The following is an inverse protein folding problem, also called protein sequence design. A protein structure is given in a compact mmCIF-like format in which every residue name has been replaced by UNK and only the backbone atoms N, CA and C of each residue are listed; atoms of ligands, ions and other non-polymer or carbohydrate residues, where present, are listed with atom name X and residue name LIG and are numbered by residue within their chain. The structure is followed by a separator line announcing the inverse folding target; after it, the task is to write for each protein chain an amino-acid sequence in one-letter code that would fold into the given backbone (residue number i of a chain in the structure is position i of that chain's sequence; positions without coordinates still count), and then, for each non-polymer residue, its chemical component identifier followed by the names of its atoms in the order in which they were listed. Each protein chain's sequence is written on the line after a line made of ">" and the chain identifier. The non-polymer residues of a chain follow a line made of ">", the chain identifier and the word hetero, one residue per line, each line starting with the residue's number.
data_IF_212971637983
#
_entry.id   IF_212971637983
#
_cell.length_a   1.000
_cell.length_b   1.000
_cell.length_c   1.000
_cell.angle_alpha   90.00
_cell.angle_beta   90.00
_cell.angle_gamma   90.00
#
_symmetry.space_group_name_H-M   'P 1'
#
loop_
_entity.id
_entity.type
_entity.pdbx_description
1 polymer ?
#
# COMPACT_ATOMS: atom_id res chain seq x y z
N UNK A 1 -30.43 -19.04 25.35
CA UNK A 1 -29.25 -18.91 26.03
C UNK A 1 -29.20 -17.35 27.24
N UNK A 2 -30.31 -16.46 26.89
CA UNK A 2 -30.19 -14.72 27.78
C UNK A 2 -30.52 -15.26 28.96
N UNK A 3 -30.93 -16.39 29.84
CA UNK A 3 -31.35 -15.99 31.31
C UNK A 3 -29.95 -16.22 32.06
N UNK A 4 -28.47 -16.30 31.58
CA UNK A 4 -27.82 -17.25 32.48
C UNK A 4 -26.82 -15.71 32.41
N UNK A 5 -26.80 -14.54 31.72
CA UNK A 5 -26.22 -13.56 32.31
C UNK A 5 -26.99 -12.68 32.81
N UNK A 6 -27.61 -12.34 32.83
CA UNK A 6 -28.27 -11.47 33.58
C UNK A 6 -28.67 -11.84 35.22
N UNK A 7 -27.99 -13.39 35.14
CA UNK A 7 -28.08 -13.61 36.90
C UNK A 7 -26.42 -13.33 37.25
N UNK A 8 -25.79 -13.63 36.36
CA UNK A 8 -24.08 -13.07 36.84
C UNK A 8 -23.92 -11.75 36.66
N UNK A 9 -24.67 -10.71 36.29
CA UNK A 9 -24.66 -9.15 36.48
C UNK A 9 -25.74 -8.70 37.48
N UNK A 10 -26.71 -9.34 38.18
CA UNK A 10 -27.13 -8.90 39.56
C UNK A 10 -26.23 -9.53 40.45
N UNK A 11 -25.62 -10.42 40.48
CA UNK A 11 -24.90 -11.14 41.49
C UNK A 11 -23.74 -10.42 42.03
N UNK A 12 -22.99 -9.76 40.75
CA UNK A 12 -22.14 -9.03 40.74
C UNK A 12 -22.15 -7.91 41.15
N UNK A 13 -23.94 -6.91 41.05
CA UNK A 13 -24.00 -5.76 41.29
C UNK A 13 -24.33 -6.14 42.86
N UNK A 14 -24.89 -7.07 43.38
CA UNK A 14 -25.27 -7.40 45.08
C UNK A 14 -23.88 -7.17 45.69
N UNK A 15 -23.27 -7.88 45.30
CA UNK A 15 -21.85 -7.94 46.35
C UNK A 15 -21.25 -6.58 46.49
N UNK A 16 -21.27 -5.55 45.04
CA UNK A 16 -20.89 -4.43 45.78
C UNK A 16 -21.54 -3.15 46.32
N UNK A 17 -22.50 -4.25 46.87
CA UNK A 17 -23.71 -2.93 47.48
C UNK A 17 -23.30 -2.93 49.04
N UNK A 18 -22.83 -4.15 49.64
CA UNK A 18 -23.02 -4.62 50.81
C UNK A 18 -21.44 -4.37 51.59
N UNK A 19 -20.27 -3.97 50.97
CA UNK A 19 -19.08 -3.82 51.72
C UNK A 19 -18.89 -1.97 51.96
N UNK A 20 -19.85 -1.67 52.95
CA UNK A 20 -19.62 -0.18 53.31
C UNK A 20 -18.75 -0.37 54.64
N UNK A 21 -17.91 0.02 54.41
CA UNK A 21 -16.82 0.30 55.73
C UNK A 21 -16.08 -0.97 56.20
N UNK A 22 -14.91 -0.77 55.25
CA UNK A 22 -13.37 -1.10 55.88
C UNK A 22 -12.60 0.39 55.64
N UNK A 23 -11.97 1.21 56.52
CA UNK A 23 -11.32 2.31 55.67
C UNK A 23 -9.87 1.63 55.59
N UNK A 24 -9.75 0.59 54.58
CA UNK A 24 -8.52 0.50 54.62
C UNK A 24 -7.53 1.34 53.84
N UNK A 25 -6.76 1.90 55.12
CA UNK A 25 -5.91 3.37 54.96
C UNK A 25 -4.67 2.04 53.38
N UNK A 26 -5.20 2.48 52.63
CA UNK A 26 -4.41 2.15 51.27
C UNK A 26 -2.77 1.96 52.12
N UNK A 27 -2.17 1.26 51.76
CA UNK A 27 -0.86 1.27 52.27
C UNK A 27 0.43 2.43 50.78
N UNK A 28 0.62 3.07 51.99
CA UNK A 28 1.39 4.20 51.16
C UNK A 28 3.12 3.57 50.40
N UNK A 29 2.89 2.13 50.67
CA UNK A 29 4.34 1.52 50.07
C UNK A 29 3.86 1.69 48.48
N UNK A 30 2.96 1.29 48.07
CA UNK A 30 2.53 1.63 46.39
C UNK A 30 3.26 3.41 45.85
N UNK A 31 3.04 4.24 46.82
CA UNK A 31 3.08 5.50 46.09
C UNK A 31 4.84 5.64 46.54
N UNK A 32 5.72 4.88 46.91
CA UNK A 32 6.62 4.95 46.81
C UNK A 32 7.75 4.26 45.92
N UNK A 33 7.28 3.39 45.06
CA UNK A 33 7.29 2.65 43.38
C UNK A 33 6.88 4.28 42.60
N UNK A 34 6.52 5.31 43.18
CA UNK A 34 6.54 6.54 41.89
C UNK A 34 8.21 7.19 41.26
N UNK A 35 8.71 7.06 42.99
CA UNK A 35 10.10 7.05 42.71
C UNK A 35 10.95 6.47 41.58
N UNK A 36 10.87 4.82 41.64
CA UNK A 36 11.41 4.23 40.62
C UNK A 36 10.76 4.44 38.75
N UNK A 37 9.38 4.75 38.77
CA UNK A 37 9.38 5.52 37.54
C UNK A 37 9.76 6.49 36.95
N UNK A 38 10.36 7.34 37.83
CA UNK A 38 10.88 8.79 37.04
C UNK A 38 11.99 8.20 36.44
N UNK A 39 13.13 7.20 37.00
CA UNK A 39 14.06 6.48 35.83
C UNK A 39 13.83 5.38 34.79
N UNK A 40 12.68 5.56 34.63
CA UNK A 40 12.18 5.31 33.19
C UNK A 40 11.90 5.50 31.92
N UNK A 41 12.01 7.20 32.52
CA UNK A 41 11.45 8.75 31.80
C UNK A 41 12.37 9.40 31.21
N UNK A 42 13.79 8.92 31.63
CA UNK A 42 14.97 9.33 31.03
C UNK A 42 15.13 8.88 29.42
N UNK A 43 13.99 8.07 28.97
CA UNK A 43 13.92 8.13 27.54
C UNK A 43 13.20 9.29 26.77
N UNK A 44 14.06 8.72 25.11
CA UNK A 44 13.66 9.53 24.45
C UNK A 44 12.15 11.15 24.81
N UNK A 45 12.17 11.84 23.40
CA UNK A 45 11.45 12.75 23.79
C UNK A 45 9.77 11.94 22.84
N UNK A 46 9.98 11.40 22.05
CA UNK A 46 8.86 10.39 21.80
C UNK A 46 8.43 9.84 23.29
N UNK A 47 8.97 9.26 23.96
CA UNK A 47 8.47 8.42 25.17
C UNK A 47 7.92 9.56 26.22
N UNK A 48 8.53 10.49 26.20
CA UNK A 48 7.66 11.62 26.65
C UNK A 48 6.07 12.01 26.77
N UNK A 49 6.09 12.07 25.42
CA UNK A 49 4.56 12.13 24.50
C UNK A 49 4.16 10.79 24.63
N UNK A 50 4.55 9.56 24.39
CA UNK A 50 3.66 8.57 24.74
C UNK A 50 3.08 8.59 25.78
N UNK A 51 3.93 9.15 27.17
CA UNK A 51 3.19 8.54 28.46
C UNK A 51 2.41 9.60 28.68
N UNK A 52 2.47 11.12 28.31
CA UNK A 52 1.34 11.89 28.26
C UNK A 52 0.03 11.41 27.12
N UNK A 53 -0.09 11.22 26.32
CA UNK A 53 -1.01 10.39 25.33
C UNK A 53 -1.62 9.18 26.44
N UNK A 54 -1.09 8.58 27.24
CA UNK A 54 -1.29 7.63 28.18
C UNK A 54 -1.99 7.93 29.33
N UNK A 55 -1.90 9.11 29.89
CA UNK A 55 -2.14 9.78 30.99
C UNK A 55 -3.66 10.50 30.50
N UNK A 56 -3.53 11.30 29.58
CA UNK A 56 -4.84 11.67 28.87
C UNK A 56 -5.88 10.73 28.66
N UNK A 57 -5.34 9.47 28.08
CA UNK A 57 -6.52 8.57 27.58
C UNK A 57 -6.90 7.84 29.10
N UNK A 58 -6.14 7.90 30.24
CA UNK A 58 -6.33 7.67 31.53
C UNK A 58 -7.57 8.18 32.12
N UNK A 59 -7.11 9.80 31.76
CA UNK A 59 -8.21 10.58 32.18
C UNK A 59 -9.71 10.70 31.71
N UNK A 60 -9.67 10.05 30.59
CA UNK A 60 -10.95 10.19 29.82
C UNK A 60 -11.77 9.00 29.96
N UNK A 61 -11.01 7.88 30.61
CA UNK A 61 -11.58 7.10 30.91
C UNK A 61 -12.60 5.88 30.18
N UNK A 62 -12.78 4.56 30.70
CA UNK A 62 -12.82 3.59 29.40
C UNK A 62 -13.97 3.64 28.47
N UNK A 63 -14.95 4.60 28.51
CA UNK A 63 -16.39 4.52 27.46
C UNK A 63 -15.71 5.83 26.43
N UNK A 64 -14.62 6.40 26.62
CA UNK A 64 -14.72 7.22 25.43
C UNK A 64 -13.57 6.29 25.19
N UNK A 65 -12.79 5.86 26.02
CA UNK A 65 -11.30 5.24 25.09
C UNK A 65 -11.29 3.76 24.34
N UNK A 66 -12.93 3.20 24.60
CA UNK A 66 -13.04 2.33 23.52
C UNK A 66 -13.88 3.22 22.11
N UNK A 67 -13.73 4.41 21.17
CA UNK A 67 -13.53 4.56 20.21
C UNK A 67 -12.11 4.63 19.57
N UNK A 68 -10.98 4.77 20.55
CA UNK A 68 -9.45 4.37 19.93
C UNK A 68 -9.25 3.22 19.01
N UNK A 69 -9.84 2.06 19.14
CA UNK A 69 -9.98 0.98 18.76
C UNK A 69 -10.44 0.88 17.31
N UNK A 70 -11.54 1.72 16.92
CA UNK A 70 -12.19 2.12 16.14
C UNK A 70 -12.81 0.95 15.44
N UNK A 71 -13.07 0.94 14.26
CA UNK A 71 -14.06 0.19 13.26
C UNK A 71 -12.08 -0.79 12.64
N UNK A 72 -11.91 -1.57 13.25
CA UNK A 72 -10.48 -2.46 13.20
C UNK A 72 -10.58 -3.03 11.81
N UNK A 73 -12.03 -3.30 11.23
CA UNK A 73 -12.33 -3.99 10.03
C UNK A 73 -11.72 -3.30 9.19
N UNK A 74 -11.52 -1.91 9.07
CA UNK A 74 -11.46 -0.86 7.90
C UNK A 74 -9.69 -0.92 7.76
N UNK A 75 -9.21 -1.65 8.49
CA UNK A 75 -7.39 -1.36 8.78
C UNK A 75 -6.91 -3.09 8.16
N UNK A 76 -7.43 -4.30 8.91
CA UNK A 76 -7.18 -5.49 8.59
C UNK A 76 -8.14 -5.74 7.30
N UNK A 77 -9.07 -5.27 6.72
CA UNK A 77 -9.56 -5.75 5.34
C UNK A 77 -8.47 -5.44 4.11
N UNK A 78 -7.46 -4.05 4.79
CA UNK A 78 -6.89 -3.74 3.85
C UNK A 78 -4.88 -4.31 3.58
N UNK A 79 -4.83 -4.80 4.76
CA UNK A 79 -3.66 -5.48 5.02
C UNK A 79 -3.77 -6.87 4.76
N UNK A 80 -4.86 -7.80 5.57
CA UNK A 80 -5.16 -8.98 5.69
C UNK A 80 -5.70 -9.95 4.01
N UNK A 81 -5.83 -9.06 3.39
CA UNK A 81 -6.62 -9.69 2.10
C UNK A 81 -5.21 -9.85 0.96
N UNK A 82 -5.47 -11.09 0.25
CA UNK A 82 -3.87 -11.03 -0.30
C UNK A 82 -4.52 -10.57 -2.09
N UNK A 83 -3.76 -9.85 -2.40
CA UNK A 83 -3.69 -8.75 -3.55
C UNK A 83 -4.25 -9.75 -4.89
N UNK A 84 -3.72 -11.13 -5.08
CA UNK A 84 -4.36 -12.47 -5.82
C UNK A 84 -4.96 -13.56 -5.21
N UNK A 85 -5.72 -14.34 -5.76
CA UNK A 85 -6.30 -15.66 -5.07
C UNK A 85 -5.57 -16.88 -5.82
N UNK A 86 -4.66 -16.66 -6.73
CA UNK A 86 -3.60 -17.69 -6.97
C UNK A 86 -2.21 -16.81 -7.06
N UNK A 87 -1.32 -17.96 -6.87
CA UNK A 87 0.37 -17.26 -7.27
C UNK A 87 0.53 -17.94 -8.46
N UNK A 88 0.43 -16.87 -8.68
CA UNK A 88 1.14 -16.59 -10.82
C UNK A 88 2.93 -16.81 -11.13
N UNK A 89 3.48 -16.33 -10.02
CA UNK A 89 4.72 -15.84 -10.11
C UNK A 89 5.90 -16.82 -9.14
N UNK A 90 5.99 -17.80 -9.76
CA UNK A 90 7.48 -18.96 -9.50
C UNK A 90 8.68 -18.84 -9.71
N UNK A 91 9.41 -19.03 -9.08
CA UNK A 91 11.07 -18.67 -9.38
C UNK A 91 11.58 -19.82 -8.37
N UNK A 92 12.31 -20.50 -9.52
CA UNK A 92 13.05 -21.81 -9.02
C UNK A 92 14.18 -21.12 -8.83
N UNK A 93 14.85 -21.74 -7.22
CA UNK A 93 15.92 -21.37 -7.27
C UNK A 93 17.23 -22.43 -7.58
N UNK A 94 18.32 -21.96 -8.81
CA UNK A 94 19.41 -22.64 -8.88
C UNK A 94 20.22 -22.98 -7.23
N UNK A 95 20.13 -24.18 -6.77
CA UNK A 95 20.86 -24.38 -6.08
C UNK A 95 21.66 -25.46 -6.61
N UNK A 96 22.81 -26.35 -6.53
CA UNK A 96 23.89 -26.75 -6.89
C UNK A 96 23.07 -28.12 -6.81
N UNK A 97 22.39 -29.00 -5.53
CA UNK A 97 21.87 -30.20 -5.62
C UNK A 97 20.01 -30.35 -5.62
N UNK A 98 19.60 -29.07 -5.71
CA UNK A 98 18.15 -28.50 -5.97
C UNK A 98 17.64 -27.79 -6.64
N UNK A 99 16.12 -27.81 -6.95
CA UNK A 99 15.84 -26.53 -7.87
C UNK A 99 14.44 -26.01 -7.11
N UNK A 100 14.26 -25.37 -5.79
CA UNK A 100 12.99 -25.59 -4.84
C UNK A 100 12.35 -24.03 -5.47
N UNK A 101 10.67 -24.42 -5.42
CA UNK A 101 10.06 -23.23 -6.19
C UNK A 101 9.80 -22.48 -4.90
N UNK A 102 9.89 -21.38 -5.14
CA UNK A 102 9.53 -19.94 -4.20
C UNK A 102 8.49 -19.32 -4.79
N UNK A 103 7.24 -18.76 -4.13
CA UNK A 103 6.55 -17.96 -4.69
C UNK A 103 6.42 -16.59 -4.64
N UNK A 104 7.03 -16.09 -5.03
CA UNK A 104 7.27 -14.56 -4.92
C UNK A 104 5.69 -13.42 -4.25
N UNK A 105 4.94 -14.15 -5.11
CA UNK A 105 3.75 -13.04 -4.97
C UNK A 105 3.24 -12.90 -3.22
N UNK A 106 3.24 -13.75 -2.43
CA UNK A 106 3.20 -13.40 -1.55
C UNK A 106 4.12 -12.52 -0.48
N UNK A 107 5.66 -11.96 -1.02
CA UNK A 107 5.93 -11.05 -0.39
C UNK A 107 6.04 -9.89 -0.77
N UNK A 108 4.57 -9.73 -2.11
CA UNK A 108 4.84 -7.78 -2.53
C UNK A 108 3.94 -6.83 -1.33
N UNK A 109 2.89 -7.36 -0.52
CA UNK A 109 2.32 -6.02 0.12
C UNK A 109 3.17 -6.03 1.49
N UNK A 110 4.28 -6.54 2.12
CA UNK A 110 5.22 -6.53 2.70
C UNK A 110 6.52 -5.65 1.81
N UNK A 111 7.04 -6.28 0.65
CA UNK A 111 7.91 -5.53 0.38
C UNK A 111 7.39 -4.27 -0.18
N UNK A 112 5.91 -4.00 -0.84
CA UNK A 112 5.66 -2.79 -1.43
C UNK A 112 5.83 -1.30 0.06
N UNK A 113 5.01 -2.30 1.35
CA UNK A 113 5.13 -1.21 2.58
C UNK A 113 6.27 -0.58 3.06
N UNK A 114 7.42 -1.83 2.97
CA UNK A 114 8.84 -1.54 3.15
C UNK A 114 9.69 -0.47 2.30
N UNK A 115 9.04 -0.43 0.63
CA UNK A 115 9.52 0.31 0.55
C UNK A 115 8.64 1.99 0.21
N UNK A 116 7.72 1.68 0.61
CA UNK A 116 7.21 3.35 1.02
C UNK A 116 7.41 3.85 2.20
N UNK A 117 7.38 2.82 3.53
CA UNK A 117 7.06 3.31 4.74
C UNK A 117 8.35 2.91 5.98
N UNK A 118 9.62 2.67 5.19
CA UNK A 118 10.46 2.13 5.95
C UNK A 118 11.29 3.35 6.43
N UNK A 119 11.55 3.73 7.76
CA UNK A 119 12.25 4.62 8.33
C UNK A 119 13.64 4.80 8.17
N UNK A 120 14.29 3.11 7.73
CA UNK A 120 15.49 3.13 7.71
C UNK A 120 16.18 3.09 6.22
N UNK A 121 16.73 3.74 5.78
CA UNK A 121 17.18 3.93 4.44
C UNK A 121 18.15 2.99 3.73
N UNK A 122 18.93 1.82 4.37
CA UNK A 122 19.21 0.93 4.29
C UNK A 122 17.89 0.02 3.76
N UNK A 123 17.25 -0.04 4.63
CA UNK A 123 16.00 -1.17 4.59
C UNK A 123 14.91 -0.84 3.52
N UNK A 124 14.98 0.61 2.87
CA UNK A 124 13.84 1.49 1.74
C UNK A 124 14.86 0.93 0.44
N UNK A 125 15.67 1.53 0.39
CA UNK A 125 16.54 1.00 -0.46
C UNK A 125 16.71 -0.17 -1.37
N UNK A 126 16.95 -1.47 -0.24
CA UNK A 126 17.27 -2.34 -0.46
C UNK A 126 15.56 -3.15 -0.96
N UNK A 127 14.71 -2.74 -0.30
CA UNK A 127 13.04 -3.52 -0.50
C UNK A 127 12.90 -2.81 -2.11
N UNK A 128 13.32 -1.28 -2.36
CA UNK A 128 12.92 -0.59 -3.70
C UNK A 128 13.72 -1.72 -4.71
N UNK A 129 15.12 -1.71 -4.60
CA UNK A 129 15.77 -2.91 -5.53
C UNK A 129 15.27 -3.86 -5.48
N UNK A 130 14.54 -5.14 -4.25
CA UNK A 130 14.22 -6.50 -4.65
C UNK A 130 12.69 -5.86 -5.40
N UNK A 131 11.83 -5.38 -5.30
CA UNK A 131 11.09 -4.19 -5.81
C UNK A 131 10.55 -4.31 -7.08
N UNK A 132 11.80 -3.20 -8.23
CA UNK A 132 11.95 -3.49 -9.08
C UNK A 132 12.76 -4.82 -9.80
N UNK A 133 13.24 -5.41 -9.19
CA UNK A 133 14.03 -6.63 -9.83
C UNK A 133 12.68 -7.66 -10.26
N UNK A 134 11.86 -7.82 -9.14
CA UNK A 134 10.89 -8.55 -8.96
C UNK A 134 9.83 -8.27 -10.57
N UNK A 135 9.55 -7.37 -10.18
CA UNK A 135 9.23 -6.64 -11.38
C UNK A 135 9.43 -6.57 -12.93
N UNK A 136 10.50 -6.84 -12.69
CA UNK A 136 11.57 -7.12 -14.22
C UNK A 136 11.05 -8.35 -14.62
N UNK A 137 11.45 -8.96 -13.52
CA UNK A 137 11.35 -10.85 -13.65
C UNK A 137 9.78 -11.22 -14.04
N UNK A 138 8.94 -10.76 -13.55
CA UNK A 138 7.20 -10.59 -13.85
C UNK A 138 7.40 -9.80 -15.58
N UNK A 139 7.76 -8.69 -15.68
CA UNK A 139 7.57 -8.55 -17.10
C UNK A 139 8.55 -9.71 -18.25
N UNK A 140 9.47 -10.26 -17.68
CA UNK A 140 10.02 -10.83 -18.49
C UNK A 140 9.40 -12.70 -18.80
N UNK A 141 8.56 -12.91 -17.88
CA UNK A 141 7.59 -14.18 -17.59
C UNK A 141 6.88 -14.27 -18.47
N UNK A 142 6.16 -12.36 -18.63
CA UNK A 142 4.77 -12.28 -19.31
C UNK A 142 5.34 -12.79 -21.08
N UNK A 143 6.20 -12.40 -21.12
CA UNK A 143 6.70 -12.93 -22.82
C UNK A 143 6.72 -14.38 -23.34
N UNK A 144 5.55 -14.53 -24.36
CA UNK A 144 5.38 -15.71 -24.34
C UNK A 144 6.68 -16.70 -24.67
N UNK A 145 7.19 -17.64 -24.53
CA UNK A 145 8.40 -18.66 -25.02
C UNK A 145 7.51 -20.02 -25.33
N UNK A 146 7.54 -19.98 -26.73
CA UNK A 146 6.68 -20.94 -26.90
C UNK A 146 4.91 -21.25 -27.08
N UNK A 147 4.21 -22.02 -26.64
CA UNK A 147 3.07 -22.45 -26.68
C UNK A 147 2.32 -22.65 -25.38
N UNK A 148 3.49 -22.07 -23.98
CA UNK A 148 2.95 -21.58 -23.00
C UNK A 148 1.91 -20.72 -22.84
N UNK A 149 0.80 -21.06 -22.00
CA UNK A 149 -0.34 -20.45 -21.92
C UNK A 149 0.36 -18.57 -21.11
N UNK A 150 -0.12 -17.67 -21.82
CA UNK A 150 0.27 -16.22 -21.15
C UNK A 150 -0.24 -16.08 -19.89
N UNK A 151 0.53 -16.33 -18.71
CA UNK A 151 -0.05 -15.84 -17.49
C UNK A 151 0.20 -14.17 -17.58
N UNK A 152 -1.40 -13.94 -17.11
CA UNK A 152 -1.49 -12.39 -16.79
C UNK A 152 -1.57 -11.90 -15.13
N UNK A 153 -0.54 -10.72 -15.41
CA UNK A 153 -0.73 -10.38 -13.89
C UNK A 153 -1.43 -9.15 -13.69
N UNK A 154 -2.62 -9.01 -14.04
CA UNK A 154 -3.38 -7.94 -13.96
C UNK A 154 -3.74 -7.24 -12.54
N UNK A 155 -3.77 -7.88 -11.64
CA UNK A 155 -4.72 -7.99 -10.37
C UNK A 155 -3.21 -7.60 -9.36
N UNK A 156 -2.18 -8.22 -9.95
CA UNK A 156 -1.31 -7.84 -9.17
C UNK A 156 -0.34 -5.82 -9.61
N UNK A 157 -0.54 -5.87 -11.16
CA UNK A 157 -0.55 -4.89 -11.75
C UNK A 157 -1.24 -4.03 -10.90
N UNK A 158 -2.55 -3.62 -10.92
CA UNK A 158 -3.48 -2.87 -10.52
C UNK A 158 -3.19 -2.23 -8.85
N UNK A 159 -1.92 -3.01 -8.31
CA UNK A 159 -1.77 -2.55 -6.97
C UNK A 159 -0.26 -2.40 -7.25
N UNK A 160 0.44 -2.59 -8.12
CA UNK A 160 2.25 -2.60 -7.89
C UNK A 160 2.52 -1.12 -8.71
N UNK A 161 0.97 -0.60 -9.80
CA UNK A 161 2.25 0.39 -10.79
C UNK A 161 1.56 1.67 -9.80
N UNK A 162 0.30 1.83 -8.81
CA UNK A 162 0.35 2.79 -7.74
C UNK A 162 1.42 2.93 -7.32
N UNK A 163 2.22 1.66 -6.62
CA UNK A 163 2.68 1.83 -6.12
C UNK A 163 4.17 2.69 -6.61
N UNK A 164 4.86 2.12 -7.40
CA UNK A 164 5.62 2.64 -7.80
C UNK A 164 6.14 3.72 -8.70
N UNK A 165 4.40 4.42 -8.72
CA UNK A 165 4.48 6.11 -9.27
C UNK A 165 4.63 6.61 -7.94
N UNK A 166 4.30 6.05 -6.72
CA UNK A 166 4.38 7.16 -5.29
C UNK A 166 6.04 6.45 -5.22
N UNK A 167 6.81 6.05 -5.70
CA UNK A 167 8.20 5.69 -5.75
C UNK A 167 8.79 6.84 -6.39
N UNK A 168 8.47 7.01 -7.79
CA UNK A 168 8.81 7.58 -8.60
C UNK A 168 8.93 9.15 -8.08
N UNK A 169 7.87 9.02 -7.17
CA UNK A 169 8.08 10.71 -6.32
C UNK A 169 8.08 11.09 -5.10
N UNK A 170 9.45 9.96 -4.93
CA UNK A 170 9.84 9.95 -3.24
C UNK A 170 10.42 11.16 -2.97
N UNK A 171 11.07 11.40 -1.83
CA UNK A 171 12.08 12.17 -0.75
C UNK A 171 13.12 12.17 -1.13
N UNK A 172 13.41 10.89 -1.29
CA UNK A 172 14.77 9.79 -1.33
C UNK A 172 15.53 9.80 -2.90
N UNK A 173 16.04 10.83 -3.30
CA UNK A 173 16.52 10.96 -4.78
C UNK A 173 17.18 9.77 -5.32
N UNK A 174 17.91 8.81 -4.74
CA UNK A 174 18.01 7.02 -5.30
C UNK A 174 16.78 6.49 -5.77
N UNK A 175 15.48 6.33 -4.70
CA UNK A 175 14.22 6.07 -4.84
C UNK A 175 13.83 6.19 -6.18
N UNK A 176 13.38 8.12 -5.85
CA UNK A 176 12.85 8.50 -7.21
C UNK A 176 13.49 8.68 -8.33
N UNK A 177 14.66 8.54 -8.62
CA UNK A 177 15.64 8.29 -10.13
C UNK A 177 15.19 6.73 -10.25
N UNK A 178 15.38 5.49 -9.63
CA UNK A 178 15.09 4.61 -9.83
C UNK A 178 13.80 4.05 -10.56
N UNK A 179 12.94 4.40 -9.53
CA UNK A 179 11.25 4.29 -10.12
C UNK A 179 11.01 5.24 -11.11
N UNK A 180 11.27 6.34 -11.55
CA UNK A 180 11.10 7.58 -12.92
C UNK A 180 11.86 6.98 -14.16
N UNK A 181 13.00 6.67 -14.11
CA UNK A 181 13.42 5.27 -15.15
C UNK A 181 12.65 4.77 -15.38
N UNK A 182 12.27 3.36 -14.39
CA UNK A 182 11.77 2.16 -14.80
C UNK A 182 10.27 2.44 -15.20
N UNK A 183 9.68 3.50 -14.55
CA UNK A 183 8.28 3.56 -15.16
C UNK A 183 8.02 4.43 -16.18
N UNK A 184 8.97 5.17 -17.00
CA UNK A 184 8.89 5.10 -17.99
C UNK A 184 10.01 4.11 -19.26
N UNK A 185 10.73 3.25 -18.84
CA UNK A 185 11.01 2.22 -19.42
C UNK A 185 9.64 1.02 -19.50
N UNK A 186 8.51 1.13 -19.05
CA UNK A 186 7.66 0.28 -18.54
C UNK A 186 6.91 0.57 -19.61
N UNK A 187 6.70 1.84 -19.43
CA UNK A 187 5.40 2.71 -20.72
C UNK A 187 6.16 1.76 -21.64
N UNK A 188 7.05 2.47 -22.48
CA UNK A 188 7.32 2.21 -23.48
C UNK A 188 7.77 0.72 -24.22
N UNK A 189 7.02 -0.40 -23.45
CA UNK A 189 7.51 -1.42 -23.22
C UNK A 189 5.84 -1.92 -23.58
N UNK A 190 5.20 -1.63 -22.70
CA UNK A 190 3.54 -1.85 -22.51
C UNK A 190 2.88 -1.40 -24.07
N UNK A 191 3.48 -0.34 -23.77
CA UNK A 191 2.87 0.42 -25.23
C UNK A 191 3.28 -0.44 -26.94
N UNK A 192 3.62 -1.00 -26.59
CA UNK A 192 4.88 -1.98 -28.12
C UNK A 192 4.14 -2.91 -28.33
N UNK A 193 2.69 -3.22 -27.23
CA UNK A 193 1.86 -4.67 -26.79
C UNK A 193 1.10 -4.49 -28.05
N UNK A 194 1.19 -5.85 -29.13
CA UNK A 194 0.48 -5.63 -30.12
C UNK A 194 -0.90 -5.94 -29.42
N UNK A 195 -1.17 -6.80 -28.80
CA UNK A 195 -2.91 -7.25 -28.14
C UNK A 195 -3.17 -5.79 -28.18
N UNK A 196 -4.47 -5.37 -28.87
CA UNK A 196 -5.19 -4.32 -28.16
C UNK A 196 -6.59 -4.88 -27.08
N UNK A 197 -6.07 -3.22 -26.36
CA UNK A 197 -6.70 -4.08 -24.87
C UNK A 197 -6.25 -4.92 -23.77
N UNK A 198 -4.61 -4.53 -24.08
CA UNK A 198 -4.49 -5.76 -23.06
C UNK A 198 -4.37 -5.06 -21.56
N UNK A 199 -5.16 -6.09 -20.72
CA UNK A 199 -5.72 -5.77 -19.43
C UNK A 199 -4.85 -5.15 -18.90
N UNK A 200 -3.36 -5.23 -18.87
CA UNK A 200 -2.21 -4.63 -17.79
C UNK A 200 -1.85 -3.20 -18.43
N UNK A 201 -1.65 -2.83 -20.05
CA UNK A 201 -1.92 -1.73 -20.30
C UNK A 201 -2.56 -0.93 -19.91
N UNK A 202 -3.72 -1.36 -19.79
CA UNK A 202 -5.63 -0.37 -19.23
C UNK A 202 -4.80 -0.58 -17.68
N UNK A 203 -5.01 -1.04 -16.95
CA UNK A 203 -4.24 -1.17 -15.48
C UNK A 203 -2.77 0.08 -15.23
N UNK A 204 -2.35 -0.03 -15.97
CA UNK A 204 -1.08 1.46 -16.28
C UNK A 204 -1.65 2.24 -16.42
N UNK A 205 -2.27 2.57 -17.33
CA UNK A 205 -2.69 4.00 -18.10
C UNK A 205 -4.25 4.24 -16.76
N UNK A 206 -4.94 3.35 -16.23
CA UNK A 206 -5.78 3.93 -15.38
C UNK A 206 -4.92 4.24 -13.65
N UNK A 207 -3.74 3.77 -13.80
CA UNK A 207 -2.72 4.61 -12.61
C UNK A 207 -2.12 5.68 -13.16
N UNK A 208 -1.81 6.28 -14.32
CA UNK A 208 -1.61 7.52 -14.77
C UNK A 208 -2.69 8.56 -14.97
N UNK A 209 -4.18 7.73 -15.14
CA UNK A 209 -5.10 8.67 -14.74
C UNK A 209 -5.71 8.89 -13.40
N UNK A 210 -5.40 8.27 -12.89
CA UNK A 210 -5.76 8.51 -11.32
C UNK A 210 -5.04 9.15 -10.44
N UNK A 211 -3.25 8.96 -10.99
CA UNK A 211 -2.35 10.03 -10.71
C UNK A 211 -2.34 11.34 -10.85
N UNK A 212 -3.14 11.36 -11.93
CA UNK A 212 -3.46 13.18 -12.21
C UNK A 212 -4.86 13.75 -11.63
N UNK A 213 -5.19 13.13 -10.88
CA UNK A 213 -6.61 13.30 -10.46
C UNK A 213 -6.03 12.91 -8.93
N UNK A 214 -4.90 13.23 -8.63
CA UNK A 214 -5.00 12.93 -6.94
C UNK A 214 -4.89 14.26 -6.37
N UNK A 215 -5.48 14.10 -5.23
CA UNK A 215 -5.59 15.58 -4.31
C UNK A 215 -4.35 15.58 -3.57
N UNK A 216 -4.04 14.87 -2.83
CA UNK A 216 -3.31 15.07 -1.81
C UNK A 216 -1.50 15.42 -2.02
N UNK A 217 -1.14 15.31 -3.24
CA UNK A 217 0.17 14.74 -3.99
C UNK A 217 0.43 15.72 -5.32
N UNK A 218 1.07 16.63 -5.26
CA UNK A 218 1.35 17.42 -5.99
C UNK A 218 2.33 17.21 -7.13
N UNK A 219 3.51 16.43 -6.89
CA UNK A 219 4.71 15.67 -7.59
C UNK A 219 4.05 14.75 -8.10
N UNK A 220 3.43 13.51 -7.48
CA UNK A 220 2.44 12.75 -8.11
C UNK A 220 1.83 13.18 -9.47
N UNK A 221 1.31 14.09 -9.49
CA UNK A 221 0.32 14.70 -10.78
C UNK A 221 1.08 15.37 -11.47
N UNK A 222 2.06 15.92 -11.29
CA UNK A 222 2.85 16.48 -12.22
C UNK A 222 3.54 15.08 -12.83
N UNK A 223 4.61 14.14 -12.25
CA UNK A 223 4.48 12.97 -12.68
C UNK A 223 4.21 12.50 -12.98
N UNK A 224 2.61 11.53 -13.23
CA UNK A 224 1.71 11.30 -13.57
C UNK A 224 1.78 11.90 -15.35
N UNK A 225 1.62 13.34 -15.37
CA UNK A 225 1.47 13.95 -16.88
C UNK A 225 2.51 13.88 -17.60
N UNK A 226 3.68 14.02 -16.94
CA UNK A 226 4.89 13.34 -17.95
C UNK A 226 5.10 11.63 -18.35
N UNK A 227 4.47 10.86 -17.37
CA UNK A 227 4.10 9.57 -17.78
C UNK A 227 2.95 9.33 -19.14
N UNK A 228 1.90 10.23 -18.66
CA UNK A 228 0.90 10.06 -19.61
C UNK A 228 1.26 10.66 -21.37
N UNK A 229 2.14 11.99 -21.28
CA UNK A 229 2.59 12.39 -22.40
C UNK A 229 3.65 11.30 -22.90
N UNK A 230 4.36 10.55 -22.46
CA UNK A 230 5.29 9.73 -22.99
C UNK A 230 4.41 8.39 -22.98
N UNK A 231 3.75 7.82 -22.65
CA UNK A 231 2.48 6.99 -23.13
C UNK A 231 1.89 7.31 -24.42
N UNK A 232 1.36 8.18 -24.49
CA UNK A 232 0.80 9.12 -25.53
C UNK A 232 1.92 9.27 -26.85
N UNK A 233 2.93 9.45 -26.66
CA UNK A 233 4.29 9.95 -27.44
C UNK A 233 4.71 8.24 -28.33
N UNK A 234 5.06 7.39 -27.69
CA UNK A 234 5.16 6.01 -27.76
C UNK A 234 3.92 5.35 -28.47
N UNK A 235 2.51 5.43 -27.96
CA UNK A 235 1.77 4.58 -28.56
C UNK A 235 1.59 5.24 -30.18
N UNK A 236 1.98 6.63 -30.18
CA UNK A 236 1.69 7.08 -31.78
C UNK A 236 2.98 6.91 -32.15
N UNK A 237 4.14 6.96 -31.73
CA UNK A 237 5.49 6.17 -32.83
C UNK A 237 5.46 4.93 -33.02
N UNK A 238 4.89 4.39 -32.20
CA UNK A 238 4.84 2.82 -32.22
C UNK A 238 3.75 2.35 -34.11
N UNK A 239 2.72 3.36 -34.14
CA UNK A 239 1.72 3.06 -34.89
C UNK A 239 2.24 3.64 -36.65
N UNK A 240 3.55 4.15 -36.36
CA UNK A 240 4.67 4.41 -37.57
C UNK A 240 4.86 3.15 -38.27
N UNK A 241 5.50 1.97 -37.72
CA UNK A 241 6.22 1.05 -38.52
C UNK A 241 5.35 -0.21 -38.39
N UNK A 242 3.99 -0.59 -37.63
CA UNK A 242 3.24 -1.64 -37.89
C UNK A 242 1.47 -0.78 -37.67
N UNK A 243 0.93 -2.26 -37.54
CA UNK A 243 -0.54 -2.48 -37.78
C UNK A 243 -1.07 -0.39 -37.05
N UNK A 244 -1.31 0.35 -37.97
CA UNK A 244 -1.46 1.74 -37.41
C UNK A 244 -3.10 1.76 -36.67
N UNK A 245 -3.82 0.50 -36.94
CA UNK A 245 -5.89 0.95 -36.29
C UNK A 245 -5.73 0.26 -34.69
N UNK A 246 -4.46 -0.34 -34.32
CA UNK A 246 -4.08 -0.83 -33.32
C UNK A 246 -3.79 0.25 -32.27
N UNK A 247 -2.39 0.99 -32.63
CA UNK A 247 -2.21 1.62 -31.52
C UNK A 247 -2.73 3.01 -31.39
N UNK A 248 -3.56 3.86 -32.46
CA UNK A 248 -4.25 4.24 -32.54
C UNK A 248 -5.63 4.38 -31.48
N UNK A 249 -5.71 3.47 -31.34
CA UNK A 249 -7.33 3.33 -30.32
C UNK A 249 -6.38 3.58 -28.97
N UNK A 250 -5.44 3.19 -28.37
CA UNK A 250 -5.30 3.35 -27.29
C UNK A 250 -4.62 5.10 -27.25
N UNK A 251 -4.35 5.89 -28.36
CA UNK A 251 -4.28 7.01 -27.98
C UNK A 251 -6.07 8.03 -28.17
N UNK A 252 -6.63 7.32 -28.91
CA UNK A 252 -8.36 7.57 -28.74
C UNK A 252 -8.44 7.28 -27.09
N UNK A 253 -8.22 6.39 -26.84
CA UNK A 253 -8.99 6.10 -24.95
C UNK A 253 -8.23 7.20 -24.19
N UNK A 254 -6.93 7.39 -24.27
CA UNK A 254 -6.83 8.00 -23.81
C UNK A 254 -7.33 9.44 -23.71
N UNK A 255 -7.01 10.39 -25.13
CA UNK A 255 -8.11 11.18 -25.27
C UNK A 255 -9.74 11.45 -24.67
N UNK A 256 -10.42 10.40 -25.24
CA UNK A 256 -12.03 10.49 -24.71
C UNK A 256 -11.87 10.05 -23.11
N UNK A 257 -10.92 9.90 -22.52
CA UNK A 257 -11.17 9.97 -21.01
C UNK A 257 -11.15 11.22 -20.02
N UNK A 258 -9.87 12.08 -21.29
CA UNK A 258 -9.73 13.62 -20.67
C UNK A 258 -10.38 13.95 -20.82
N UNK A 259 -11.55 14.24 -22.20
CA UNK A 259 -12.53 15.03 -21.99
C UNK A 259 -13.57 14.42 -21.38
N UNK A 260 -13.46 13.62 -21.18
CA UNK A 260 -15.08 12.71 -20.28
C UNK A 260 -14.48 13.37 -18.53
N UNK A 261 -13.50 13.80 -18.33
CA UNK A 261 -12.50 14.11 -16.99
C UNK A 261 -13.00 15.68 -16.98
N UNK A 262 -12.67 16.19 -18.16
CA UNK A 262 -12.70 17.80 -18.30
C UNK A 262 -14.65 18.37 -17.84
N UNK A 263 -15.32 17.26 -18.25
CA UNK A 263 -16.84 17.48 -17.17
C UNK A 263 -16.97 16.85 -16.57
N UNK A 264 -16.05 16.63 -15.59
CA UNK A 264 -16.94 15.77 -14.23
C UNK A 264 -16.63 17.43 -13.26
N UNK A 265 -17.52 16.94 -12.61
CA UNK A 265 -18.16 17.75 -11.49
C UNK A 265 -17.05 17.96 -10.34
N UNK A 266 -16.20 17.06 -10.58
CA UNK A 266 -14.92 17.29 -9.02
C UNK A 266 -13.83 18.24 -9.70
N UNK A 267 -13.44 19.35 -8.59
CA UNK A 267 -12.86 19.72 -8.86
C UNK A 267 -10.70 19.24 -9.45
N UNK A 268 -10.76 18.32 -9.24
CA UNK A 268 -9.39 17.70 -9.26
C UNK A 268 -9.56 16.54 -10.33
N UNK A 269 -10.78 16.39 -10.50
CA UNK A 269 -10.78 15.38 -11.73
C UNK A 269 -10.90 16.46 -12.93
N UNK A 270 -11.56 17.77 -12.98
CA UNK A 270 -11.17 18.80 -14.15
C UNK A 270 -10.01 19.36 -14.38
N UNK A 271 -9.57 19.44 -13.38
CA UNK A 271 -8.35 20.36 -12.97
C UNK A 271 -6.78 19.27 -13.89
#
# INVERSE_FOLDING_TARGET
>A
EDVNVRAIVSTLQEQNRTSTRTKTILPTRMLKKTKQIKHLFDDSELRRVQFRIMKYLGSLGGRINYHLIGDTSTYLIKEAVAWDNENHLFFYVPLEDMKPIIHLDLFFPRIVDLALHSSERQTKVTACELLQSIMLYMIGKSVPHGETRVVTYEKLYKKLFPAVLQLSCDSDTFTKTLFATFMLQIIRWFTKNKRYENRETMSLLNTFMNGIMSSKNASIRDFSAVCLKEFLKWSIQHSIGEDKHAYLKNSTSVLKRIVSYSMHPNSFKRL
#
